data_IF_661902542708
#
_entry.id   IF_661902542708
#
_cell.length_a   1.000
_cell.length_b   1.000
_cell.length_c   1.000
_cell.angle_alpha   90.00
_cell.angle_beta   90.00
_cell.angle_gamma   90.00
#
_symmetry.space_group_name_H-M   'P 1'
#
loop_
_entity.id
_entity.type
_entity.pdbx_description
1 polymer ?
#
# COMPACT_ATOMS: atom_id res chain seq x y z
N UNK A 1 45.39 8.81 -27.90
CA UNK A 1 44.66 7.62 -27.29
C UNK A 1 43.45 7.72 -26.53
N UNK A 2 42.35 7.28 -26.97
CA UNK A 2 41.42 7.51 -25.96
C UNK A 2 41.23 6.08 -25.91
N UNK A 3 40.45 5.55 -24.47
CA UNK A 3 40.96 4.04 -24.09
C UNK A 3 38.72 4.33 -24.40
N UNK A 4 38.64 3.11 -24.96
CA UNK A 4 37.25 3.04 -25.33
C UNK A 4 36.85 2.04 -23.70
N UNK A 5 35.62 2.71 -23.20
CA UNK A 5 35.72 1.72 -21.99
C UNK A 5 34.79 0.26 -22.72
N UNK A 6 35.28 -1.08 -22.33
CA UNK A 6 34.81 -2.12 -23.08
C UNK A 6 33.48 -2.34 -22.97
N UNK A 7 32.37 -2.69 -24.65
CA UNK A 7 31.41 -2.74 -23.92
C UNK A 7 30.83 -3.73 -23.51
N UNK A 8 30.00 -3.37 -22.03
CA UNK A 8 29.44 -3.70 -21.37
C UNK A 8 28.08 -5.21 -22.03
N UNK A 9 28.81 -6.44 -21.60
CA UNK A 9 27.79 -7.75 -22.69
C UNK A 9 26.36 -7.72 -21.76
N UNK A 10 25.49 -6.78 -22.29
CA UNK A 10 24.23 -6.86 -21.47
C UNK A 10 23.71 -8.37 -21.77
N UNK A 11 23.80 -8.77 -22.52
CA UNK A 11 23.90 -10.98 -23.31
C UNK A 11 24.13 -11.78 -21.96
N UNK A 12 25.39 -11.33 -21.43
CA UNK A 12 26.13 -12.05 -20.50
C UNK A 12 25.33 -12.00 -19.28
N UNK A 13 25.15 -10.71 -19.04
CA UNK A 13 24.31 -10.24 -17.39
C UNK A 13 22.74 -11.02 -17.85
N UNK A 14 22.47 -10.71 -18.87
CA UNK A 14 20.72 -11.28 -18.87
C UNK A 14 21.35 -12.87 -18.78
N UNK A 15 21.84 -13.22 -18.89
CA UNK A 15 21.90 -14.58 -19.16
C UNK A 15 22.57 -15.12 -17.85
N UNK A 16 23.02 -14.74 -16.81
CA UNK A 16 23.43 -14.68 -15.70
C UNK A 16 22.26 -14.84 -14.70
N UNK A 17 21.13 -13.67 -15.10
CA UNK A 17 20.07 -13.01 -14.21
C UNK A 17 19.77 -14.69 -14.49
N UNK A 18 18.94 -14.90 -15.79
CA UNK A 18 18.08 -15.68 -16.35
C UNK A 18 18.54 -17.69 -15.61
N UNK A 19 19.98 -17.77 -15.41
CA UNK A 19 20.23 -19.06 -14.65
C UNK A 19 20.36 -18.86 -13.70
N UNK A 20 20.55 -17.80 -12.44
CA UNK A 20 20.56 -17.64 -11.38
C UNK A 20 18.81 -17.88 -11.23
N UNK A 21 17.75 -17.27 -11.74
CA UNK A 21 16.03 -17.24 -11.32
C UNK A 21 15.87 -18.69 -11.40
N UNK A 22 16.38 -19.59 -12.48
CA UNK A 22 15.98 -21.40 -13.13
C UNK A 22 16.76 -21.83 -11.76
N UNK A 23 17.89 -21.58 -11.16
CA UNK A 23 18.31 -22.06 -10.18
C UNK A 23 17.77 -22.29 -9.02
N UNK A 24 17.24 -20.85 -8.36
CA UNK A 24 16.27 -20.42 -7.33
C UNK A 24 14.78 -20.97 -7.49
N UNK A 25 14.20 -21.30 -8.95
CA UNK A 25 12.92 -21.98 -8.12
C UNK A 25 13.63 -23.30 -8.96
N UNK A 26 14.38 -24.06 -9.31
CA UNK A 26 14.71 -25.66 -9.25
C UNK A 26 14.98 -26.02 -7.74
N UNK A 27 15.63 -25.25 -6.52
CA UNK A 27 16.03 -25.18 -5.49
C UNK A 27 14.26 -25.64 -4.67
N UNK A 28 13.13 -25.29 -5.15
CA UNK A 28 12.33 -25.35 -4.17
C UNK A 28 12.12 -24.32 -3.33
N UNK A 29 12.88 -23.00 -3.26
CA UNK A 29 12.56 -21.81 -2.50
C UNK A 29 11.36 -21.25 -2.99
N UNK A 30 10.28 -21.64 -3.18
CA UNK A 30 8.98 -20.62 -3.32
C UNK A 30 9.26 -19.27 -2.20
N UNK A 31 8.92 -18.55 -2.97
CA UNK A 31 8.97 -17.10 -2.44
C UNK A 31 8.34 -17.00 -1.20
N UNK A 32 7.46 -17.64 -0.46
CA UNK A 32 6.84 -18.00 1.17
C UNK A 32 7.90 -17.12 1.56
N UNK A 33 9.07 -17.36 1.51
CA UNK A 33 9.97 -16.99 3.10
C UNK A 33 10.15 -15.75 2.65
N UNK A 34 10.25 -14.64 1.91
CA UNK A 34 10.08 -13.89 1.30
C UNK A 34 8.87 -12.27 0.95
N UNK A 35 7.74 -13.05 1.43
CA UNK A 35 6.60 -12.58 2.09
C UNK A 35 7.11 -12.18 3.11
N UNK A 36 6.49 -10.60 3.15
CA UNK A 36 6.53 -9.69 4.71
C UNK A 36 5.09 -10.91 5.37
N UNK A 37 5.23 -11.14 6.27
CA UNK A 37 4.19 -12.38 7.28
C UNK A 37 3.92 -10.66 7.79
N UNK A 38 2.91 -9.87 7.47
CA UNK A 38 2.37 -9.39 8.27
C UNK A 38 1.54 -10.20 9.37
N UNK A 39 2.32 -9.78 10.62
CA UNK A 39 1.52 -9.59 11.87
C UNK A 39 -0.09 -9.45 11.73
N UNK A 40 -1.39 -9.80 12.41
CA UNK A 40 -2.18 -9.96 12.50
C UNK A 40 -2.49 -8.04 13.21
N UNK A 41 -1.40 -7.84 14.64
CA UNK A 41 -0.89 -6.67 14.98
C UNK A 41 -0.38 -5.49 14.10
N UNK A 42 0.68 -6.01 12.81
CA UNK A 42 0.94 -5.19 12.26
C UNK A 42 -0.11 -4.91 11.10
N UNK A 43 -0.59 -5.74 10.75
CA UNK A 43 -2.22 -5.45 9.94
C UNK A 43 -3.18 -4.02 10.10
N UNK A 44 -3.36 -4.41 11.54
CA UNK A 44 -4.57 -3.57 12.44
C UNK A 44 -3.87 -2.13 12.36
N UNK A 45 -2.63 -2.12 12.61
CA UNK A 45 -1.71 -1.13 12.89
C UNK A 45 -1.57 -0.22 11.33
N UNK A 46 -1.15 -1.21 10.32
CA UNK A 46 -1.41 -0.35 9.02
C UNK A 46 -2.76 -0.07 8.65
N UNK A 47 -3.85 -0.43 8.78
CA UNK A 47 -5.30 -0.16 8.61
C UNK A 47 -5.50 1.08 9.61
N UNK A 48 -5.30 1.19 10.88
CA UNK A 48 -5.68 2.52 11.75
C UNK A 48 -4.64 3.42 10.78
N UNK A 49 -2.98 3.43 10.17
CA UNK A 49 -2.38 4.57 9.43
C UNK A 49 -3.33 4.88 8.24
N UNK A 50 -3.80 3.80 7.31
CA UNK A 50 -4.26 4.32 6.12
C UNK A 50 -5.71 5.26 6.64
N UNK A 51 -6.42 4.99 7.61
CA UNK A 51 -7.70 5.38 8.14
C UNK A 51 -7.09 6.82 9.01
N UNK A 52 -6.30 7.30 9.38
CA UNK A 52 -5.83 8.42 10.10
C UNK A 52 -5.51 9.67 8.78
N UNK A 53 -4.61 8.83 7.81
CA UNK A 53 -4.10 9.41 6.46
C UNK A 53 -5.03 9.86 5.21
N UNK A 54 -6.91 9.23 5.34
CA UNK A 54 -7.59 9.41 4.28
C UNK A 54 -8.34 10.48 3.49
N UNK A 55 -8.23 11.07 4.83
CA UNK A 55 -9.00 13.05 4.69
C UNK A 55 -8.12 13.68 4.10
N UNK A 56 -7.82 14.37 2.97
CA UNK A 56 -7.36 15.26 2.08
C UNK A 56 -7.94 16.88 2.65
N UNK A 57 -7.06 17.54 3.39
CA UNK A 57 -8.07 18.85 3.47
C UNK A 57 -6.72 20.23 3.03
N UNK A 58 -8.14 21.07 2.15
CA UNK A 58 -7.46 21.99 1.23
C UNK A 58 -7.65 23.57 1.88
N UNK A 59 -8.08 23.35 3.30
CA UNK A 59 -8.24 24.67 3.73
C UNK A 59 -7.06 25.34 4.15
N UNK A 60 -6.90 26.74 4.04
CA UNK A 60 -5.31 27.39 4.61
C UNK A 60 -5.64 28.95 4.95
N UNK A 61 -5.72 29.61 5.85
CA UNK A 61 -6.33 30.93 6.04
C UNK A 61 -5.06 31.55 5.63
N UNK A 62 -5.39 32.72 4.66
CA UNK A 62 -4.54 33.70 4.72
C UNK A 62 -4.93 34.91 5.70
N UNK A 63 -3.85 35.38 6.30
CA UNK A 63 -4.08 36.45 7.00
C UNK A 63 -2.91 37.98 6.43
N UNK A 64 -3.67 38.68 6.28
CA UNK A 64 -2.62 40.11 6.06
C UNK A 64 -3.33 41.30 6.59
N UNK A 65 -2.13 41.51 7.47
CA UNK A 65 -2.48 42.98 8.34
C UNK A 65 -1.95 44.40 7.92
N UNK A 66 -1.90 44.67 6.70
CA UNK A 66 -0.83 45.73 6.15
C UNK A 66 -1.67 46.01 4.90
N UNK A 67 -1.74 47.64 4.21
CA UNK A 67 -3.13 47.64 2.65
C UNK A 67 -2.00 47.08 1.94
N UNK A 68 -0.92 46.59 1.09
CA UNK A 68 -0.26 45.86 -0.02
C UNK A 68 -0.86 44.55 0.70
N UNK A 69 -0.85 43.98 1.74
CA UNK A 69 -1.20 42.72 2.04
C UNK A 69 -2.69 42.46 1.82
N UNK A 70 -3.51 42.97 1.85
CA UNK A 70 -5.33 43.14 1.48
C UNK A 70 -4.99 43.19 -0.16
N UNK A 71 -4.53 43.91 -0.84
CA UNK A 71 -4.66 43.58 -2.07
C UNK A 71 -4.12 42.29 -2.58
N UNK A 72 -3.25 41.88 -1.86
CA UNK A 72 -2.37 40.41 -2.14
C UNK A 72 -3.28 39.20 -1.51
N UNK A 73 -3.87 39.77 -0.75
CA UNK A 73 -5.04 38.79 -0.22
C UNK A 73 -6.64 38.74 -0.59
N UNK A 74 -6.58 40.06 -1.45
CA UNK A 74 -8.16 40.21 -2.06
C UNK A 74 -8.21 39.19 -3.02
N UNK A 75 -6.67 39.36 -3.87
CA UNK A 75 -6.04 38.56 -5.29
C UNK A 75 -6.36 36.68 -4.67
N UNK A 76 -5.48 36.71 -3.83
CA UNK A 76 -5.64 34.96 -3.70
C UNK A 76 -6.83 34.66 -3.16
N UNK A 77 -7.94 35.91 -2.16
CA UNK A 77 -9.26 35.09 -2.34
C UNK A 77 -10.13 34.54 -3.64
N UNK A 78 -10.02 35.54 -4.69
CA UNK A 78 -10.64 35.18 -5.87
C UNK A 78 -9.50 34.06 -6.57
N UNK A 79 -8.12 33.85 -6.78
CA UNK A 79 -7.86 32.89 -6.71
C UNK A 79 -8.31 31.48 -6.05
N UNK A 80 -8.50 31.87 -4.78
CA UNK A 80 -8.88 30.40 -3.96
C UNK A 80 -10.36 30.17 -4.61
N UNK A 81 -10.82 31.35 -4.81
CA UNK A 81 -12.62 31.11 -5.26
C UNK A 81 -12.32 30.07 -6.29
N UNK A 82 -11.75 30.46 -7.31
CA UNK A 82 -11.89 29.93 -8.64
C UNK A 82 -11.04 28.39 -8.44
N UNK A 83 -9.67 28.04 -7.78
CA UNK A 83 -8.94 27.04 -7.37
C UNK A 83 -10.11 26.18 -6.58
N UNK A 84 -10.74 26.73 -5.82
CA UNK A 84 -11.74 26.07 -5.39
C UNK A 84 -12.94 25.39 -5.83
N UNK A 85 -13.45 25.83 -7.05
CA UNK A 85 -13.82 25.12 -8.09
C UNK A 85 -13.29 23.31 -8.64
N UNK A 86 -11.95 24.00 -8.80
CA UNK A 86 -11.46 22.75 -9.78
C UNK A 86 -10.37 21.91 -8.39
N UNK A 87 -10.17 22.35 -7.05
CA UNK A 87 -9.47 21.14 -6.13
C UNK A 87 -10.87 20.69 -5.33
N UNK A 88 -11.54 21.46 -4.86
CA UNK A 88 -12.72 20.47 -3.90
C UNK A 88 -13.18 19.49 -4.80
N UNK A 89 -13.49 19.10 -6.28
CA UNK A 89 -13.70 18.09 -6.85
C UNK A 89 -13.21 17.20 -6.80
N UNK A 90 -11.72 17.39 -6.87
CA UNK A 90 -10.35 16.23 -7.19
C UNK A 90 -10.66 15.73 -5.48
N UNK A 91 -10.59 16.97 -4.54
CA UNK A 91 -10.06 16.09 -2.96
C UNK A 91 -11.30 15.82 -2.79
N UNK A 92 -12.70 15.70 -3.07
CA UNK A 92 -13.62 14.63 -3.24
C UNK A 92 -13.76 13.60 -3.41
N UNK A 93 -13.06 13.48 -5.03
CA UNK A 93 -13.30 12.17 -5.71
C UNK A 93 -11.70 11.38 -4.85
N UNK A 94 -10.73 12.48 -3.98
CA UNK A 94 -9.54 11.24 -3.91
C UNK A 94 -10.23 10.59 -1.95
N UNK A 95 -11.07 11.45 -1.44
CA UNK A 95 -11.60 10.96 -0.10
C UNK A 95 -12.41 10.07 -0.43
N UNK A 96 -13.32 10.06 -1.64
CA UNK A 96 -14.20 8.52 -2.12
C UNK A 96 -13.42 7.31 -2.18
N UNK A 97 -12.09 7.45 -3.42
CA UNK A 97 -11.31 6.28 -3.50
C UNK A 97 -11.14 6.21 -2.28
N UNK A 98 -10.42 6.73 -1.24
CA UNK A 98 -9.53 6.38 0.11
C UNK A 98 -10.50 5.87 1.10
N UNK A 99 -11.93 6.06 0.72
CA UNK A 99 -12.95 5.45 1.71
C UNK A 99 -13.23 4.04 1.31
N UNK A 100 -13.79 4.13 -0.36
CA UNK A 100 -13.84 2.47 -0.90
C UNK A 100 -12.59 1.95 -0.32
N UNK A 101 -11.23 2.21 -0.80
CA UNK A 101 -10.34 1.38 -0.23
C UNK A 101 -10.09 0.87 0.91
N UNK A 102 -10.44 2.11 1.70
CA UNK A 102 -10.21 1.70 3.53
C UNK A 102 -11.32 0.26 3.53
N UNK A 103 -12.72 0.66 3.37
CA UNK A 103 -13.64 -0.34 2.89
C UNK A 103 -12.92 -1.36 2.74
N UNK A 104 -12.47 -1.75 1.43
CA UNK A 104 -11.90 -3.11 0.95
C UNK A 104 -11.29 -4.02 1.70
N UNK A 105 -9.95 -3.02 2.19
CA UNK A 105 -9.24 -3.80 3.17
C UNK A 105 -10.13 -4.27 4.55
N UNK A 106 -10.70 -3.42 4.90
CA UNK A 106 -11.47 -4.43 5.98
C UNK A 106 -12.47 -5.38 5.70
N UNK A 107 -13.03 -5.46 4.83
CA UNK A 107 -13.72 -6.60 3.78
C UNK A 107 -12.36 -7.82 3.74
N UNK A 108 -11.59 -7.45 3.68
CA UNK A 108 -10.41 -8.47 3.36
C UNK A 108 -9.85 -9.03 4.01
N UNK A 109 -9.38 -8.33 5.61
CA UNK A 109 -8.96 -8.71 6.35
C UNK A 109 -9.96 -9.25 7.85
N UNK A 110 -11.24 -9.22 7.47
CA UNK A 110 -12.27 -9.66 7.95
C UNK A 110 -12.52 -11.41 7.54
N UNK A 111 -12.53 -11.33 5.47
CA UNK A 111 -12.31 -12.41 5.22
C UNK A 111 -11.17 -13.33 5.50
N UNK A 112 -9.99 -13.12 5.52
CA UNK A 112 -8.81 -13.82 5.99
C UNK A 112 -8.25 -14.21 7.49
N UNK A 113 -9.59 -13.65 8.43
CA UNK A 113 -9.57 -13.79 9.90
C UNK A 113 -10.37 -15.08 9.78
N UNK A 114 -11.94 -15.01 9.44
CA UNK A 114 -12.69 -16.00 9.19
C UNK A 114 -12.02 -17.18 8.31
N UNK A 115 -11.32 -17.46 7.30
CA UNK A 115 -10.63 -18.22 6.98
C UNK A 115 -9.54 -18.79 7.58
N UNK A 116 -8.79 -18.18 8.13
CA UNK A 116 -7.61 -18.69 9.76
C UNK A 116 -9.02 -19.57 10.78
N UNK A 117 -9.39 -19.02 11.28
CA UNK A 117 -10.59 -19.52 11.96
C UNK A 117 -10.98 -20.99 11.86
N UNK A 118 -11.55 -20.90 10.36
CA UNK A 118 -11.94 -22.53 9.45
C UNK A 118 -10.71 -23.55 9.73
N UNK A 119 -9.90 -22.61 9.40
CA UNK A 119 -8.12 -23.37 8.90
C UNK A 119 -8.18 -24.49 10.74
N UNK A 120 -8.36 -23.30 11.63
CA UNK A 120 -7.65 -23.62 13.00
C UNK A 120 -8.79 -24.98 13.12
N UNK A 121 -9.91 -24.81 13.07
CA UNK A 121 -11.22 -25.57 13.71
C UNK A 121 -11.02 -26.97 12.71
N UNK A 122 -10.36 -26.99 11.21
CA UNK A 122 -10.20 -28.20 10.52
C UNK A 122 -8.97 -28.27 11.28
N UNK A 123 -8.08 -28.57 11.86
CA UNK A 123 -6.93 -28.84 12.14
C UNK A 123 -7.09 -29.46 13.26
N UNK A 124 -7.69 -29.01 14.27
CA UNK A 124 -8.14 -29.34 15.09
C UNK A 124 -8.78 -30.48 15.12
N UNK A 125 -9.59 -30.86 14.00
CA UNK A 125 -10.65 -31.88 14.37
C UNK A 125 -9.72 -33.17 13.93
N UNK A 126 -9.06 -33.14 12.49
CA UNK A 126 -7.59 -33.31 12.12
C UNK A 126 -6.89 -34.51 13.19
N UNK A 127 -6.44 -33.67 13.88
CA UNK A 127 -6.05 -33.79 15.33
C UNK A 127 -6.48 -34.88 16.34
N UNK A 128 -7.86 -34.28 16.75
CA UNK A 128 -8.73 -35.28 17.45
C UNK A 128 -9.26 -36.86 16.72
N UNK A 129 -9.15 -36.85 15.28
CA UNK A 129 -9.72 -38.17 14.50
C UNK A 129 -8.47 -38.90 14.64
N UNK A 130 -7.29 -38.27 14.65
CA UNK A 130 -6.02 -39.17 14.40
C UNK A 130 -5.84 -39.87 15.67
N UNK A 131 -6.20 -39.15 17.02
CA UNK A 131 -5.91 -39.30 18.47
C UNK A 131 -7.33 -40.60 18.79
N UNK A 132 -8.48 -40.90 18.42
CA UNK A 132 -9.11 -41.42 18.20
C UNK A 132 -8.82 -43.08 17.32
N UNK A 133 -8.07 -43.13 16.34
CA UNK A 133 -7.49 -43.73 15.65
C UNK A 133 -6.52 -44.34 15.88
N UNK A 134 -5.76 -43.70 16.87
CA UNK A 134 -4.67 -44.46 17.29
C UNK A 134 -4.93 -45.10 18.85
N UNK A 135 -6.14 -45.11 19.68
CA UNK A 135 -6.30 -45.45 20.92
C UNK A 135 -7.36 -46.85 20.15
#
# INVERSE_FOLDING_TARGET
MAEQPAPIDVGAILAEIRDGIRQRRASGITDQANEPRLSDVDLKRLLAEVEATRVVSVHWPLHGETLPQKVIATLNKVVRRYLRWYINPIAEQQNAANDAIVRTLHGLVTTIDEQRAEIALLRARVVELERERQA
#
